data_IF_094330236898
#
_entry.id   IF_094330236898
#
_cell.length_a   1.000
_cell.length_b   1.000
_cell.length_c   1.000
_cell.angle_alpha   90.00
_cell.angle_beta   90.00
_cell.angle_gamma   90.00
#
_symmetry.space_group_name_H-M   'P 1'
#
loop_
_entity.id
_entity.type
_entity.pdbx_description
1 polymer ?
#
# COMPACT_ATOMS: atom_id res chain seq x y z
N UNK A 1 -16.54 5.93 3.98
CA UNK A 1 -15.86 7.04 2.77
C UNK A 1 -14.17 6.32 3.07
N UNK A 2 -13.79 5.58 1.49
CA UNK A 2 -12.94 4.17 2.19
C UNK A 2 -11.32 5.18 1.88
N UNK A 3 -10.72 4.69 2.70
CA UNK A 3 -9.21 5.79 3.09
C UNK A 3 -8.18 4.47 2.55
N UNK A 4 -7.19 5.04 2.20
CA UNK A 4 -6.02 4.19 1.95
C UNK A 4 -6.28 3.35 0.51
N UNK A 5 -5.36 2.84 -0.54
CA UNK A 5 -4.74 2.16 -1.27
C UNK A 5 -3.53 2.19 -1.80
N UNK A 6 -2.14 1.90 -1.16
CA UNK A 6 -1.42 2.66 -1.54
C UNK A 6 -0.33 1.98 -0.59
N UNK A 7 0.30 1.29 -0.97
CA UNK A 7 1.75 0.66 -0.10
C UNK A 7 2.36 -0.41 -1.06
N UNK A 8 3.15 -0.87 -2.28
CA UNK A 8 4.30 -1.39 -2.36
C UNK A 8 5.52 -1.81 -3.65
N UNK A 9 6.42 -0.92 -3.61
CA UNK A 9 7.26 -0.33 -4.04
C UNK A 9 7.98 -1.35 -5.48
N UNK A 10 7.70 -2.66 -5.08
CA UNK A 10 7.83 -3.69 -5.81
C UNK A 10 7.33 -4.17 -7.19
N UNK A 11 5.91 -4.25 -7.09
CA UNK A 11 5.04 -4.25 -7.84
C UNK A 11 4.01 -3.17 -8.37
N UNK A 12 3.85 -2.20 -8.11
CA UNK A 12 3.01 -0.70 -8.34
C UNK A 12 2.77 -0.46 -9.07
N UNK A 13 2.32 -1.02 -10.56
CA UNK A 13 2.40 -0.01 -11.37
C UNK A 13 1.29 0.69 -11.53
N UNK A 14 0.64 1.39 -10.38
CA UNK A 14 -0.16 2.87 -10.39
C UNK A 14 1.00 4.15 -10.23
N UNK A 15 2.45 3.71 -9.83
CA UNK A 15 3.22 4.11 -9.39
C UNK A 15 4.56 4.36 -10.63
N UNK A 16 4.40 3.60 -11.45
CA UNK A 16 5.30 3.32 -12.43
C UNK A 16 5.22 3.53 -14.00
N UNK A 17 3.71 4.47 -14.18
CA UNK A 17 3.44 5.15 -15.13
C UNK A 17 4.26 6.42 -15.53
N UNK A 18 5.14 6.68 -16.62
CA UNK A 18 5.78 7.32 -17.53
C UNK A 18 5.03 8.17 -17.66
N UNK A 19 3.48 8.19 -17.32
CA UNK A 19 2.52 9.12 -17.95
C UNK A 19 2.02 9.46 -16.76
N UNK A 20 2.43 9.69 -15.49
CA UNK A 20 2.25 10.40 -14.63
C UNK A 20 0.78 10.84 -13.71
N UNK A 21 0.51 9.73 -12.92
CA UNK A 21 -0.18 10.30 -11.97
C UNK A 21 1.04 10.36 -10.47
N UNK A 22 0.59 11.88 -10.75
CA UNK A 22 1.14 12.61 -9.28
C UNK A 22 0.80 12.32 -8.37
N UNK A 23 1.20 12.63 -7.05
CA UNK A 23 0.81 12.37 -6.03
C UNK A 23 -0.60 13.15 -5.67
N UNK A 24 -0.15 14.52 -6.65
CA UNK A 24 -2.28 15.36 -6.56
C UNK A 24 -2.81 14.67 -7.12
N UNK A 25 -2.64 13.80 -8.09
CA UNK A 25 -4.12 13.05 -8.68
C UNK A 25 -4.50 12.28 -8.11
N UNK A 26 -3.31 11.39 -7.34
CA UNK A 26 -4.14 10.19 -6.14
C UNK A 26 -5.02 11.05 -5.14
N UNK A 27 -4.31 11.84 -4.71
CA UNK A 27 -4.83 12.91 -3.53
C UNK A 27 -6.40 13.57 -3.99
N UNK A 28 -6.24 14.66 -5.08
CA UNK A 28 -7.66 14.79 -5.55
C UNK A 28 -8.98 13.86 -5.53
N UNK A 29 -8.29 12.11 -5.95
CA UNK A 29 -9.34 11.45 -5.91
C UNK A 29 -9.77 10.55 -4.27
N UNK A 30 -8.85 11.73 -3.24
CA UNK A 30 -9.09 10.69 -2.24
C UNK A 30 -10.04 11.80 -1.23
N UNK A 31 -11.76 11.52 -1.69
CA UNK A 31 -12.62 12.07 -0.69
C UNK A 31 -12.17 12.51 1.01
N UNK A 32 -12.14 13.24 0.96
CA UNK A 32 -11.50 13.17 2.64
C UNK A 32 -9.61 13.67 2.95
N UNK A 33 -8.85 14.06 1.95
CA UNK A 33 -7.92 14.09 2.28
C UNK A 33 -7.85 15.65 3.35
N UNK A 34 -7.12 15.71 4.42
CA UNK A 34 -7.07 16.95 4.70
C UNK A 34 -6.00 18.08 3.78
N UNK A 35 -6.96 19.31 3.90
CA UNK A 35 -5.62 20.72 3.27
C UNK A 35 -4.06 20.44 3.39
N UNK A 36 -3.89 20.00 5.00
CA UNK A 36 -2.52 20.09 5.28
C UNK A 36 -1.67 19.05 4.31
N UNK A 37 -2.43 17.58 4.57
CA UNK A 37 -1.80 16.67 3.22
C UNK A 37 -1.64 17.41 1.97
N UNK A 38 -2.77 17.53 1.51
CA UNK A 38 -2.82 18.18 0.44
C UNK A 38 -1.57 19.40 0.17
N UNK A 39 -1.74 20.21 0.45
CA UNK A 39 -0.36 21.14 0.92
C UNK A 39 1.33 20.47 0.64
N UNK A 40 1.32 19.15 1.42
CA UNK A 40 2.38 18.51 1.88
C UNK A 40 2.78 17.66 0.69
N UNK A 41 2.09 17.30 0.20
CA UNK A 41 1.90 16.52 -1.44
C UNK A 41 2.39 17.63 -2.56
N UNK A 42 1.74 18.77 -2.38
CA UNK A 42 1.68 20.06 -3.27
C UNK A 42 3.16 20.38 -3.05
N UNK A 43 3.94 20.16 -1.83
CA UNK A 43 5.14 20.82 -1.12
C UNK A 43 6.50 19.70 -1.87
N UNK A 44 6.02 18.46 -1.97
CA UNK A 44 6.65 17.67 -2.12
C UNK A 44 6.53 17.72 -3.45
N UNK A 45 5.84 17.69 -4.42
CA UNK A 45 5.58 18.01 -5.76
C UNK A 45 6.68 19.35 -6.59
N UNK A 46 6.14 20.55 -5.48
CA UNK A 46 6.48 21.77 -6.40
C UNK A 46 7.80 22.54 -5.66
N UNK A 47 7.76 22.17 -4.88
CA UNK A 47 9.09 22.67 -3.52
C UNK A 47 10.66 22.24 -3.68
N UNK A 48 11.04 20.62 -4.22
CA UNK A 48 11.92 20.17 -4.42
C UNK A 48 12.19 18.81 -5.30
N UNK A 49 12.29 20.12 -6.29
CA UNK A 49 13.17 18.80 -7.65
C UNK A 49 12.14 17.50 -7.90
N UNK A 50 10.77 17.00 -7.93
CA UNK A 50 10.28 16.29 -8.93
C UNK A 50 10.66 15.01 -7.96
N UNK A 51 10.06 15.04 -6.60
CA UNK A 51 9.95 13.78 -5.82
C UNK A 51 8.63 12.73 -6.15
N UNK A 52 9.31 11.61 -5.82
CA UNK A 52 7.53 10.39 -5.80
C UNK A 52 7.32 9.98 -4.90
N UNK A 53 5.95 10.29 -4.53
CA UNK A 53 5.40 9.72 -2.93
C UNK A 53 5.36 7.87 -3.38
N UNK A 54 6.14 7.24 -2.50
CA UNK A 54 6.37 5.57 -2.81
C UNK A 54 5.41 5.23 -0.89
N UNK A 55 5.35 5.61 0.10
CA UNK A 55 4.42 5.17 1.20
C UNK A 55 3.12 6.77 1.59
N UNK A 56 2.34 5.49 1.34
CA UNK A 56 1.35 6.71 2.85
C UNK A 56 0.42 5.84 3.79
N UNK A 57 0.06 6.48 4.70
CA UNK A 57 -1.00 6.02 5.29
C UNK A 57 -1.91 7.27 6.35
N UNK A 58 -3.22 6.85 5.91
CA UNK A 58 -4.44 7.74 5.81
C UNK A 58 -5.05 7.27 7.58
N UNK A 59 -5.23 7.55 8.76
CA UNK A 59 -5.95 7.42 9.66
C UNK A 59 -7.21 7.80 9.98
N UNK A 60 -8.11 7.44 10.60
CA UNK A 60 -9.39 7.60 11.27
C UNK A 60 -10.06 8.81 11.08
N UNK A 61 -9.27 10.01 11.70
CA UNK A 61 -9.30 10.72 12.77
C UNK A 61 -8.76 12.08 11.57
N UNK A 62 -7.91 11.61 10.39
CA UNK A 62 -7.77 12.82 9.63
C UNK A 62 -5.73 12.33 9.25
N UNK A 63 -5.50 11.67 10.75
CA UNK A 63 -3.80 11.86 11.17
C UNK A 63 -3.43 11.14 9.39
N UNK A 64 -2.17 11.32 9.13
CA UNK A 64 -1.61 11.32 7.68
C UNK A 64 0.26 10.50 7.92
N UNK A 65 0.39 10.42 7.15
CA UNK A 65 1.99 10.12 6.78
C UNK A 65 2.20 10.05 5.86
N UNK A 66 3.23 10.34 4.98
CA UNK A 66 3.71 10.50 3.50
C UNK A 66 5.12 10.34 3.44
N UNK A 67 5.90 9.55 2.68
CA UNK A 67 7.28 9.60 2.02
C UNK A 67 7.56 9.43 0.35
N UNK A 68 8.62 9.70 0.21
CA UNK A 68 8.89 10.15 -1.02
C UNK A 68 10.61 10.41 -1.24
N UNK A 69 11.32 9.95 -2.65
CA UNK A 69 12.41 10.38 -3.19
C UNK A 69 12.30 10.67 -4.29
N UNK A 70 13.33 11.14 -4.58
CA UNK A 70 13.65 11.58 -6.02
C UNK A 70 13.69 10.66 -6.83
N UNK A 71 13.31 10.66 -8.65
CA UNK A 71 13.18 9.44 -9.64
C UNK A 71 14.44 8.92 -9.62
N UNK A 72 15.63 9.30 -9.01
CA UNK A 72 16.95 8.38 -8.50
C UNK A 72 17.22 7.80 -7.38
N UNK A 73 16.14 7.80 -6.67
CA UNK A 73 16.13 7.37 -5.55
C UNK A 73 16.93 7.93 -4.50
N UNK A 74 17.51 9.21 -4.70
CA UNK A 74 18.32 10.55 -3.61
C UNK A 74 16.82 10.90 -2.93
N UNK A 75 17.37 11.70 -1.58
CA UNK A 75 16.92 12.75 -1.34
C UNK A 75 15.22 12.32 -0.16
N UNK A 76 16.16 10.93 0.29
CA UNK A 76 14.43 10.67 0.87
C UNK A 76 14.07 11.61 1.88
N UNK A 77 12.55 12.30 1.97
CA UNK A 77 12.19 12.67 3.15
C UNK A 77 10.43 11.95 3.35
N UNK A 78 9.96 12.43 4.39
CA UNK A 78 8.42 12.32 4.79
C UNK A 78 7.91 12.91 5.68
N UNK A 79 6.86 13.04 5.85
CA UNK A 79 5.80 14.40 6.23
C UNK A 79 4.79 12.97 7.11
N UNK A 80 4.21 14.01 7.49
CA UNK A 80 2.92 13.53 8.70
C UNK A 80 2.17 14.63 9.25
N UNK A 81 0.71 14.64 10.00
CA UNK A 81 -0.16 15.59 10.29
C UNK A 81 0.06 15.81 11.51
N UNK A 82 0.31 16.94 12.00
CA UNK A 82 0.87 17.60 12.99
C UNK A 82 0.38 17.24 13.98
N UNK A 83 -0.63 16.82 14.37
CA UNK A 83 -1.61 16.45 15.48
C UNK A 83 -0.79 15.17 15.83
N UNK A 84 -0.31 14.37 15.27
CA UNK A 84 0.49 13.31 15.77
C UNK A 84 1.05 13.18 16.95
N UNK A 85 1.40 12.33 18.23
CA UNK A 85 2.18 12.24 19.07
C UNK A 85 3.72 12.93 18.98
N UNK A 86 3.98 13.46 19.53
CA UNK A 86 6.01 13.93 19.66
C UNK A 86 6.98 12.79 19.08
N UNK A 87 6.56 11.71 19.81
CA UNK A 87 6.96 10.51 19.74
C UNK A 87 6.86 9.85 18.54
N UNK A 88 5.69 10.04 17.86
CA UNK A 88 5.56 9.63 16.16
C UNK A 88 6.84 10.49 15.57
N UNK A 89 6.62 11.63 15.87
CA UNK A 89 7.47 13.15 14.65
C UNK A 89 8.51 12.66 15.12
N UNK A 90 9.64 12.08 16.14
CA UNK A 90 10.59 11.65 16.65
C UNK A 90 11.13 10.44 15.99
N UNK A 91 10.24 9.40 15.80
CA UNK A 91 10.84 8.09 15.46
C UNK A 91 10.34 7.65 14.05
N UNK A 92 9.79 8.88 12.93
CA UNK A 92 9.20 8.93 11.79
C UNK A 92 10.45 8.74 10.85
N UNK A 93 10.85 7.96 10.08
CA UNK A 93 11.73 7.96 9.36
C UNK A 93 10.92 8.03 7.88
N UNK A 94 11.43 8.05 6.84
CA UNK A 94 11.40 7.80 5.12
C UNK A 94 11.25 5.98 5.18
N UNK A 95 10.36 5.53 4.37
CA UNK A 95 10.31 4.40 3.91
C UNK A 95 9.48 3.34 5.05
N UNK A 96 9.22 4.59 5.99
CA UNK A 96 8.63 3.48 6.93
C UNK A 96 6.90 2.89 6.71
N UNK A 97 6.79 1.45 7.00
CA UNK A 97 5.62 1.29 7.09
C UNK A 97 4.41 1.91 8.38
N UNK A 98 3.60 2.49 8.35
CA UNK A 98 3.00 2.78 8.99
C UNK A 98 1.25 2.08 8.86
N UNK A 99 0.82 2.04 9.90
CA UNK A 99 -0.92 1.90 10.27
C UNK A 99 -1.33 2.77 11.20
N UNK A 100 -2.63 3.43 11.05
CA UNK A 100 -2.94 3.88 12.14
C UNK A 100 -4.94 3.82 12.25
N UNK A 101 -4.49 3.49 13.93
CA UNK A 101 -6.09 2.87 14.28
C UNK A 101 -6.92 3.51 14.68
N UNK A 102 -8.03 3.16 16.00
CA UNK A 102 -8.50 3.80 16.42
C UNK A 102 -8.29 4.53 18.21
N UNK A 103 -8.66 5.25 18.46
CA UNK A 103 -8.03 6.12 19.82
C UNK A 103 -6.84 6.09 20.11
N UNK A 104 -5.81 6.94 18.96
CA UNK A 104 -4.70 7.32 18.91
C UNK A 104 -4.00 5.81 18.73
N UNK A 105 -4.25 4.68 18.08
CA UNK A 105 -3.42 3.48 17.66
C UNK A 105 -2.52 4.08 16.17
N UNK A 106 -1.42 3.62 16.94
CA UNK A 106 -0.60 3.13 15.44
C UNK A 106 0.47 2.53 15.61
N UNK A 107 0.88 1.86 14.29
CA UNK A 107 2.22 0.76 14.51
C UNK A 107 2.72 1.28 13.32
N UNK A 108 4.34 1.27 13.31
CA UNK A 108 5.37 1.73 12.61
C UNK A 108 6.23 1.22 12.44
N UNK A 109 6.76 0.23 11.17
CA UNK A 109 7.74 -0.55 11.14
C UNK A 109 9.11 0.78 10.13
N UNK A 110 10.05 0.84 11.36
CA UNK A 110 10.98 2.07 10.59
C UNK A 110 11.97 1.51 9.74
N UNK A 111 12.03 2.53 8.93
CA UNK A 111 12.92 1.65 7.87
C UNK A 111 14.29 1.19 7.64
N UNK A 112 14.92 1.73 8.89
CA UNK A 112 16.45 1.64 9.48
C UNK A 112 15.84 -0.25 10.43
N UNK A 113 14.93 -0.54 10.25
CA UNK A 113 14.52 -1.68 11.23
C UNK A 113 14.08 -1.21 12.65
N UNK A 114 13.42 -2.09 13.47
CA UNK A 114 12.46 -1.65 14.83
C UNK A 114 11.02 -1.20 14.44
N UNK A 115 10.57 -1.02 16.01
CA UNK A 115 9.19 -0.95 15.33
C UNK A 115 8.71 0.59 16.66
N UNK A 116 8.30 1.50 16.12
CA UNK A 116 7.65 2.52 17.16
C UNK A 116 5.97 2.05 17.29
N UNK A 117 5.14 2.54 17.88
CA UNK A 117 3.46 1.96 18.00
C UNK A 117 3.46 2.69 19.43
N UNK A 118 2.09 2.90 19.70
CA UNK A 118 0.94 3.39 20.60
C UNK A 118 -0.64 2.90 20.60
N UNK A 119 -0.86 2.69 21.78
CA UNK A 119 -1.75 1.76 21.84
C UNK A 119 -2.10 0.44 21.09
N UNK A 120 -1.07 -0.14 20.68
CA UNK A 120 -1.46 -1.42 19.80
C UNK A 120 -1.52 -2.56 21.00
N UNK A 121 -1.65 -3.90 20.74
CA UNK A 121 -2.04 -5.17 21.37
C UNK A 121 -0.45 -5.67 21.75
N UNK A 122 -0.33 -6.23 22.55
CA UNK A 122 1.19 -6.88 23.03
C UNK A 122 1.39 -7.89 21.94
N UNK A 123 0.02 -8.64 21.36
CA UNK A 123 0.44 -10.02 20.03
C UNK A 123 0.74 -9.00 18.93
N UNK A 124 -0.03 -7.79 18.63
CA UNK A 124 0.68 -7.29 17.15
C UNK A 124 1.90 -6.55 17.48
N UNK A 125 2.68 -5.74 18.43
CA UNK A 125 3.77 -5.43 18.86
C UNK A 125 4.77 -6.59 18.66
N UNK A 126 4.45 -7.81 19.43
CA UNK A 126 5.52 -9.00 19.69
C UNK A 126 5.84 -10.01 18.15
N UNK A 127 4.78 -9.97 17.24
CA UNK A 127 4.38 -9.74 15.75
C UNK A 127 5.73 -8.98 14.67
N UNK A 128 5.42 -7.91 15.29
CA UNK A 128 6.17 -7.10 14.13
C UNK A 128 7.53 -7.06 14.72
N UNK A 129 7.70 -6.88 16.10
CA UNK A 129 8.86 -7.13 16.24
C UNK A 129 10.29 -8.58 16.03
N UNK A 130 9.17 -9.26 16.50
CA UNK A 130 10.04 -10.92 15.52
C UNK A 130 10.06 -11.13 13.73
N UNK A 131 9.51 -10.24 12.80
CA UNK A 131 9.39 -10.10 12.00
C UNK A 131 10.23 -9.88 10.95
N UNK A 132 11.29 -10.88 10.47
CA UNK A 132 12.31 -10.23 9.87
C UNK A 132 12.22 -8.79 8.47
N UNK A 133 10.80 -9.42 8.02
CA UNK A 133 10.26 -8.30 6.54
C UNK A 133 8.83 -8.28 6.59
N UNK A 134 8.14 -7.06 7.27
CA UNK A 134 6.83 -6.98 6.96
C UNK A 134 7.06 -6.33 5.40
N UNK A 135 5.71 -6.62 4.99
CA UNK A 135 5.72 -6.81 3.95
C UNK A 135 3.90 -5.52 3.43
N UNK A 136 3.02 -5.80 4.24
CA UNK A 136 1.94 -4.96 4.29
C UNK A 136 1.45 -5.16 5.95
N UNK A 137 0.95 -3.53 6.64
CA UNK A 137 0.43 -3.99 8.27
C UNK A 137 -0.72 -2.94 7.65
N UNK A 138 -1.98 -3.14 8.31
CA UNK A 138 -3.18 -2.44 8.50
C UNK A 138 -3.92 -3.05 10.20
N UNK A 139 -4.12 -1.66 10.64
CA UNK A 139 -5.05 -1.24 11.90
C UNK A 139 -6.45 -1.95 11.47
N UNK A 140 -7.20 -2.23 12.23
CA UNK A 140 -8.76 -2.23 12.13
C UNK A 140 -9.42 -1.30 13.17
N UNK A 141 -10.60 -1.47 13.07
CA UNK A 141 -11.58 -1.11 14.70
C UNK A 141 -11.47 -1.87 15.43
N UNK A 142 -11.62 -1.70 16.60
CA UNK A 142 -11.61 -2.62 18.00
C UNK A 142 -10.01 -3.05 18.33
N UNK A 143 -8.93 -2.88 17.49
CA UNK A 143 -7.58 -3.32 17.95
C UNK A 143 -7.42 -4.81 17.07
N UNK A 144 -8.20 -4.66 16.07
CA UNK A 144 -7.89 -5.63 14.65
C UNK A 144 -7.12 -5.30 13.84
N UNK A 145 -5.85 -6.03 13.40
CA UNK A 145 -5.04 -5.85 12.84
C UNK A 145 -4.94 -7.00 11.51
N UNK A 146 -4.07 -6.68 10.52
CA UNK A 146 -3.71 -7.63 9.75
C UNK A 146 -2.15 -7.26 9.72
N UNK A 147 -1.32 -8.08 9.64
CA UNK A 147 -0.18 -8.57 9.38
C UNK A 147 0.07 -9.55 8.43
N UNK A 148 0.72 -8.97 7.17
CA UNK A 148 1.62 -10.10 6.17
C UNK A 148 3.10 -9.66 6.29
N UNK A 149 4.16 -10.66 6.30
CA UNK A 149 5.62 -10.32 6.57
C UNK A 149 5.95 -11.93 5.53
N UNK A 150 7.52 -11.95 6.04
CA UNK A 150 7.84 -13.48 5.13
C UNK A 150 7.56 -14.71 5.55
N UNK A 151 6.80 -15.23 6.38
CA UNK A 151 6.40 -16.21 7.32
C UNK A 151 4.66 -16.62 6.43
N UNK A 152 4.04 -15.50 6.28
CA UNK A 152 2.57 -15.77 6.30
C UNK A 152 2.01 -14.46 6.40
N UNK A 153 0.57 -14.27 6.72
CA UNK A 153 -0.23 -13.48 7.24
C UNK A 153 -1.06 -14.29 8.36
N UNK A 154 -0.80 -12.86 9.63
CA UNK A 154 -1.10 -12.89 10.44
C UNK A 154 -2.56 -11.66 11.21
N UNK A 155 -3.56 -12.43 11.54
CA UNK A 155 -4.78 -11.29 11.76
C UNK A 155 -5.41 -11.51 13.04
N UNK A 156 -6.42 -10.61 13.08
CA UNK A 156 -7.07 -11.02 14.73
C UNK A 156 -7.76 -9.60 14.69
N UNK A 157 -9.04 -10.02 15.06
CA UNK A 157 -9.94 -8.96 15.55
C UNK A 157 -10.60 -8.36 14.13
N UNK A 158 -10.80 -9.22 13.22
CA UNK A 158 -11.57 -8.27 12.00
C UNK A 158 -12.58 -8.73 11.61
N UNK A 159 -13.56 -8.10 10.69
CA UNK A 159 -14.73 -8.06 10.60
C UNK A 159 -14.66 -9.57 9.90
N UNK A 160 -15.79 -10.54 9.79
CA UNK A 160 -15.58 -11.96 9.11
C UNK A 160 -15.43 -11.86 7.61
N UNK A 161 -16.16 -10.95 7.03
CA UNK A 161 -16.31 -11.10 5.96
C UNK A 161 -14.95 -10.09 5.06
N UNK A 162 -14.72 -9.34 5.67
CA UNK A 162 -13.02 -8.85 5.24
C UNK A 162 -12.18 -9.90 5.66
N UNK A 163 -12.04 -10.76 6.80
CA UNK A 163 -11.00 -11.94 7.42
C UNK A 163 -11.55 -12.95 5.83
N UNK A 164 -12.37 -13.40 6.07
CA UNK A 164 -12.69 -14.31 4.33
C UNK A 164 -12.09 -14.01 3.48
N UNK A 165 -12.31 -12.49 2.96
CA UNK A 165 -11.56 -11.80 1.55
C UNK A 165 -10.06 -12.06 1.53
N UNK A 166 -9.77 -12.05 2.84
CA UNK A 166 -8.04 -11.74 3.09
C UNK A 166 -7.54 -13.80 2.71
N UNK A 167 -8.53 -14.23 3.48
CA UNK A 167 -7.88 -15.85 3.56
C UNK A 167 -8.29 -16.60 2.37
N UNK A 168 -9.50 -16.23 1.41
CA UNK A 168 -9.98 -16.71 0.42
C UNK A 168 -9.54 -16.02 -1.12
N UNK A 169 -8.57 -16.29 -1.27
CA UNK A 169 -8.47 -14.74 -2.20
C UNK A 169 -9.63 -15.68 -3.60
N UNK A 170 -10.05 -15.32 -4.43
CA UNK A 170 -10.52 -15.64 -5.73
C UNK A 170 -9.49 -16.28 -6.65
N UNK A 171 -10.20 -17.17 -7.33
CA UNK A 171 -9.11 -18.29 -7.83
C UNK A 171 -8.23 -17.61 -8.79
N UNK A 172 -6.57 -17.23 -9.00
CA UNK A 172 -5.77 -17.18 -9.93
C UNK A 172 -6.07 -15.16 -9.48
N UNK A 173 -6.00 -15.16 -8.14
CA UNK A 173 -6.17 -13.62 -7.63
C UNK A 173 -4.34 -13.20 -7.50
N UNK A 174 -3.81 -14.49 -7.07
CA UNK A 174 -2.31 -14.30 -6.64
C UNK A 174 -2.39 -13.99 -5.08
N UNK A 175 -1.28 -13.41 -4.49
CA UNK A 175 -0.84 -13.13 -2.86
C UNK A 175 -1.36 -11.80 -2.60
N UNK A 176 -2.36 -11.48 -1.46
CA UNK A 176 -2.31 -10.35 -1.10
C UNK A 176 -1.35 -9.61 -1.18
N UNK A 177 -1.58 -8.20 -1.61
CA UNK A 177 -0.70 -7.13 -1.53
C UNK A 177 -0.55 -6.04 -0.69
N UNK A 178 -2.14 -5.84 -0.36
CA UNK A 178 -2.68 -4.57 -0.17
C UNK A 178 -3.62 -4.85 0.30
N UNK A 179 -4.48 -3.81 1.51
CA UNK A 179 -5.76 -4.07 1.56
C UNK A 179 -6.01 -2.61 2.45
N UNK A 180 -7.83 -2.06 2.35
CA UNK A 180 -7.80 -1.07 2.66
C UNK A 180 -9.44 -1.67 4.11
N UNK A 181 -9.71 -0.94 4.93
CA UNK A 181 -10.79 -0.89 5.98
C UNK A 181 -11.20 0.07 6.39
N UNK A 182 -12.51 0.23 6.19
CA UNK A 182 -13.39 1.53 6.95
C UNK A 182 -14.19 1.26 7.38
N UNK A 183 -15.16 1.35 8.36
CA UNK A 183 -16.46 0.91 8.93
C UNK A 183 -16.43 -0.45 8.71
N UNK A 184 -17.47 -1.07 7.54
CA UNK A 184 -17.65 -2.27 7.29
C UNK A 184 -17.75 -2.53 5.94
N UNK A 185 -16.58 -1.32 4.86
CA UNK A 185 -16.62 -1.35 3.98
C UNK A 185 -14.95 -1.45 3.52
N UNK A 186 -14.40 -2.72 2.32
CA UNK A 186 -12.98 -2.64 2.54
C UNK A 186 -12.51 -3.36 1.07
N UNK A 187 -11.30 -2.88 0.67
CA UNK A 187 -10.57 -3.18 -0.18
C UNK A 187 -9.35 -4.16 -0.15
N UNK A 188 -9.13 -5.40 -0.76
CA UNK A 188 -8.24 -6.31 -0.89
C UNK A 188 -7.71 -6.43 -2.23
N UNK A 189 -6.21 -6.06 -2.08
CA UNK A 189 -5.49 -6.02 -3.52
C UNK A 189 -4.87 -7.15 -3.49
N UNK A 190 -5.26 -7.51 -4.72
CA UNK A 190 -3.86 -8.95 -4.92
C UNK A 190 -2.89 -8.86 -6.12
N UNK A 191 -2.43 -9.50 -6.40
CA UNK A 191 -1.38 -9.52 -7.49
C UNK A 191 -2.02 -8.79 -9.13
N UNK A 192 -3.32 -10.10 -9.22
CA UNK A 192 -3.86 -10.42 -10.63
C UNK A 192 -5.07 -9.89 -10.41
N UNK A 193 -5.70 -9.17 -9.09
CA UNK A 193 -7.46 -8.71 -9.10
C UNK A 193 -7.60 -8.23 -7.75
N UNK A 194 -8.65 -7.55 -7.85
CA UNK A 194 -8.89 -6.75 -6.29
C UNK A 194 -10.07 -7.30 -5.97
N UNK A 195 -10.48 -7.36 -4.59
CA UNK A 195 -12.14 -7.53 -4.31
C UNK A 195 -12.59 -5.92 -3.26
N UNK A 196 -13.69 -5.55 -3.72
CA UNK A 196 -14.20 -4.36 -2.96
C UNK A 196 -15.29 -4.17 -3.32
N UNK A 197 -16.17 -4.05 -1.32
CA UNK A 197 -17.25 -3.98 -1.16
C UNK A 197 -18.00 -2.68 -1.84
N UNK A 198 -19.46 -3.03 -1.89
CA UNK A 198 -20.60 -1.88 -2.59
C UNK A 198 -20.31 -0.29 -2.25
N UNK A 199 -19.69 -0.21 -1.16
CA UNK A 199 -19.74 0.84 -0.59
C UNK A 199 -18.50 1.99 -0.94
N UNK A 200 -17.51 0.87 -1.46
CA UNK A 200 -16.50 1.53 -2.50
C UNK A 200 -16.76 2.94 -3.36
N UNK A 201 -16.13 3.85 -3.45
CA UNK A 201 -16.75 4.94 -4.29
C UNK A 201 -16.28 4.35 -6.03
N UNK A 202 -16.92 4.59 -6.22
CA UNK A 202 -17.11 3.91 -8.24
C UNK A 202 -15.66 4.90 -8.52
N UNK A 203 -15.15 5.97 -8.29
CA UNK A 203 -14.15 6.56 -9.11
C UNK A 203 -13.22 5.67 -8.77
N UNK A 204 -12.89 5.00 -7.03
CA UNK A 204 -11.66 3.96 -6.94
C UNK A 204 -12.06 2.75 -7.43
N UNK A 205 -13.11 1.91 -7.79
CA UNK A 205 -13.42 0.89 -8.73
C UNK A 205 -13.19 1.02 -9.70
N UNK A 206 -13.40 2.36 -10.75
CA UNK A 206 -12.85 2.19 -11.91
C UNK A 206 -11.35 2.66 -12.05
N UNK A 207 -10.68 3.16 -11.38
CA UNK A 207 -9.12 3.15 -11.18
C UNK A 207 -8.43 1.95 -11.32
N UNK A 208 -9.19 1.47 -10.22
CA UNK A 208 -8.48 -0.32 -10.13
C UNK A 208 -8.78 -0.93 -11.37
N UNK A 209 -9.80 -1.19 -11.65
CA UNK A 209 -10.46 -1.53 -13.24
C UNK A 209 -9.63 -1.30 -14.31
N UNK A 210 -9.16 -0.43 -14.63
CA UNK A 210 -8.50 0.09 -15.37
C UNK A 210 -7.29 -0.13 -15.43
N UNK A 211 -6.38 -0.45 -14.16
CA UNK A 211 -5.21 -0.63 -13.77
C UNK A 211 -4.76 -2.55 -14.12
N UNK A 212 -5.77 -3.08 -13.64
CA UNK A 212 -6.12 -4.42 -13.76
C UNK A 212 -6.03 -5.09 -15.47
N UNK A 213 -7.00 -4.37 -16.25
CA UNK A 213 -7.03 -4.61 -17.33
C UNK A 213 -5.61 -4.57 -18.04
N UNK A 214 -5.12 -3.18 -17.69
CA UNK A 214 -3.83 -2.76 -18.18
C UNK A 214 -2.74 -4.30 -17.98
N UNK A 215 -2.76 -4.21 -16.69
CA UNK A 215 -1.77 -5.51 -16.03
C UNK A 215 -1.64 -6.47 -16.99
N UNK A 216 -3.25 -7.45 -17.03
CA UNK A 216 -3.56 -8.47 -17.58
C UNK A 216 -2.90 -8.15 -19.04
N UNK A 217 -2.86 -7.16 -20.02
CA UNK A 217 -3.04 -6.87 -21.25
C UNK A 217 -0.76 -6.72 -21.27
N UNK A 218 -0.46 -6.32 -20.55
CA UNK A 218 1.20 -6.48 -20.08
C UNK A 218 1.49 -7.98 -20.24
N UNK A 219 1.16 -8.62 -18.95
CA UNK A 219 1.34 -9.81 -18.39
C UNK A 219 0.74 -10.74 -20.14
N UNK A 220 -0.13 -10.74 -20.85
CA UNK A 220 -0.57 -11.11 -21.88
C UNK A 220 0.90 -11.09 -22.93
N UNK A 221 1.01 -9.70 -23.13
CA UNK A 221 2.69 -9.51 -24.07
C UNK A 221 3.27 -10.19 -23.75
N UNK A 222 3.49 -10.01 -22.46
CA UNK A 222 4.94 -10.68 -21.81
C UNK A 222 5.27 -12.33 -22.38
N UNK A 223 4.36 -12.87 -21.75
CA UNK A 223 3.50 -14.14 -21.83
C UNK A 223 3.97 -14.67 -23.98
N UNK A 224 3.17 -13.86 -24.32
CA UNK A 224 3.91 -14.45 -25.92
C UNK A 224 5.31 -13.92 -26.50
N UNK A 225 5.28 -13.15 -25.88
CA UNK A 225 6.91 -12.62 -26.08
C UNK A 225 7.84 -13.73 -25.28
N UNK A 226 7.77 -14.02 -24.43
CA UNK A 226 8.67 -15.44 -23.73
C UNK A 226 8.38 -17.14 -24.63
N UNK A 227 6.81 -17.18 -24.72
CA UNK A 227 6.79 -18.09 -25.85
C UNK A 227 7.39 -18.01 -26.68
N UNK A 228 7.58 -17.12 -27.83
CA UNK A 228 8.19 -16.81 -29.37
C UNK A 228 9.46 -17.18 -29.31
N UNK A 229 10.22 -16.46 -27.95
CA UNK A 229 11.40 -16.52 -28.20
C UNK A 229 12.22 -17.99 -27.64
N UNK A 230 11.32 -18.54 -26.81
CA UNK A 230 11.23 -19.96 -26.21
C UNK A 230 11.08 -20.46 -27.62
N UNK A 231 10.70 -20.72 -28.56
CA UNK A 231 10.08 -21.05 -30.10
C UNK A 231 11.30 -21.23 -30.92
N UNK A 232 11.74 -20.32 -30.65
CA UNK A 232 12.82 -19.47 -31.68
C UNK A 232 14.69 -19.90 -30.88
N UNK A 233 14.48 -19.89 -30.00
CA UNK A 233 15.60 -20.93 -29.11
C UNK A 233 15.50 -22.43 -29.62
N UNK A 234 14.33 -23.43 -29.50
CA UNK A 234 14.17 -24.30 -29.85
C UNK A 234 14.51 -24.46 -31.45
N UNK A 235 13.93 -24.02 -32.20
CA UNK A 235 14.59 -24.00 -33.87
C UNK A 235 15.93 -23.64 -34.21
N UNK A 236 16.52 -22.82 -33.62
CA UNK A 236 18.17 -22.51 -33.55
C UNK A 236 18.92 -24.10 -33.34
N UNK A 237 18.31 -24.49 -31.90
CA UNK A 237 19.30 -25.56 -31.29
C UNK A 237 18.47 -27.04 -31.65
N UNK A 238 18.05 -27.34 -32.52
CA UNK A 238 16.77 -28.35 -32.80
C UNK A 238 17.98 -29.05 -33.64
N UNK A 239 19.10 -28.44 -34.41
CA UNK A 239 19.73 -29.18 -35.72
C UNK A 239 21.37 -29.09 -34.99
N UNK A 240 21.42 -28.89 -33.51
CA UNK A 240 22.65 -29.80 -32.77
C UNK A 240 22.39 -30.97 -31.97
#
# INVERSE_FOLDING_TARGET
AVKCLLAKTSCNPLLQDKAGMTALSAVQQITGASETMIQALLAAEKRENGRRIHRMALGPRGEWYCSGARPDGSGECCWASGDLPARFHADMQPNSLVSFGGDNEYAMVLGTGGVSSSNVSTKLLQNLTKARRVHMMLLARYGGYVIKDNVGMDLSCLDPAFEVALKTPPRGAGQVCSAAYSEDDYVVVFEHTYVATAGISANIVDALERFYTRHLALRNKRRLLIADYERRWHEIHADY
#
